data_IF_398756345575
#
_entry.id   IF_398756345575
#
_cell.length_a   1.000
_cell.length_b   1.000
_cell.length_c   1.000
_cell.angle_alpha   90.00
_cell.angle_beta   90.00
_cell.angle_gamma   90.00
#
_symmetry.space_group_name_H-M   'P 1'
#
loop_
_entity.id
_entity.type
_entity.pdbx_description
1 polymer ?
#
# COMPACT_ATOMS: atom_id res chain seq x y z
N UNK A 1 -2.34 -23.91 1.18
CA UNK A 1 -2.06 -22.05 1.25
C UNK A 1 -2.85 -20.80 1.06
N UNK A 2 -2.69 -20.03 1.77
CA UNK A 2 -3.89 -19.09 1.02
C UNK A 2 -2.98 -18.43 -0.33
N UNK A 3 -3.25 -18.19 -1.40
CA UNK A 3 -2.87 -18.02 -2.56
C UNK A 3 -2.26 -16.30 -2.14
N UNK A 4 -1.41 -15.98 -1.91
CA UNK A 4 -0.71 -14.49 -1.41
C UNK A 4 -1.20 -13.42 -3.08
N UNK A 5 -1.89 -12.41 -2.91
CA UNK A 5 -1.77 -11.38 -4.38
C UNK A 5 -1.10 -10.16 -4.30
N UNK A 6 -1.09 -9.79 -2.56
CA UNK A 6 -0.47 -8.36 -2.12
C UNK A 6 0.57 -8.74 -1.32
N UNK A 7 1.67 -7.57 -2.00
CA UNK A 7 2.92 -7.28 -0.66
C UNK A 7 3.17 -5.97 -0.27
N UNK A 8 2.87 -6.35 1.38
CA UNK A 8 3.48 -5.07 1.69
C UNK A 8 4.67 -5.01 2.01
N UNK A 9 5.45 -3.93 1.50
CA UNK A 9 6.75 -3.68 1.85
C UNK A 9 7.29 -2.22 2.56
N UNK A 10 7.79 -2.03 3.29
CA UNK A 10 8.70 -0.90 4.24
C UNK A 10 10.16 -0.32 4.04
N UNK A 11 10.03 0.75 4.48
CA UNK A 11 11.62 0.66 4.66
C UNK A 11 12.28 0.19 6.13
N UNK A 12 11.46 0.75 6.99
CA UNK A 12 12.01 0.12 8.73
C UNK A 12 11.04 -0.28 9.30
N UNK A 13 10.91 -0.92 10.33
CA UNK A 13 10.20 -1.78 11.24
C UNK A 13 9.56 -0.53 11.91
N UNK A 14 9.86 1.07 12.16
CA UNK A 14 9.51 2.18 12.38
C UNK A 14 8.07 2.86 11.11
N UNK A 15 8.17 1.98 10.41
CA UNK A 15 7.08 2.46 9.23
C UNK A 15 5.45 1.27 9.55
N UNK A 16 5.83 0.27 10.29
CA UNK A 16 4.56 -0.85 10.55
C UNK A 16 3.91 -0.22 11.21
N UNK A 17 3.73 0.97 11.90
CA UNK A 17 2.53 1.17 12.38
C UNK A 17 1.57 1.98 11.12
N UNK A 18 1.88 2.41 10.96
CA UNK A 18 1.23 3.25 9.20
C UNK A 18 0.96 1.70 8.93
N UNK A 19 1.82 0.90 8.02
CA UNK A 19 1.75 0.00 6.98
C UNK A 19 0.76 -0.77 7.31
N UNK A 20 0.51 -1.38 9.05
CA UNK A 20 -0.36 -1.76 9.23
C UNK A 20 -1.85 -1.66 8.88
N UNK A 21 -1.97 -0.37 8.73
CA UNK A 21 -3.66 0.35 8.09
C UNK A 21 -3.72 -0.66 7.13
N UNK A 22 -3.19 -0.37 6.47
CA UNK A 22 -3.63 -1.81 4.71
C UNK A 22 -3.31 -3.18 5.14
N UNK A 23 -2.59 -3.55 6.07
CA UNK A 23 -2.86 -4.69 6.48
C UNK A 23 -4.48 -5.00 7.29
N UNK A 24 -4.40 -4.27 7.88
CA UNK A 24 -6.43 -4.20 8.80
C UNK A 24 -6.85 -4.13 7.58
N UNK A 25 -7.26 -3.22 6.67
CA UNK A 25 -7.87 -3.09 5.13
C UNK A 25 -8.07 -4.32 4.74
N UNK A 26 -7.05 -4.85 4.44
CA UNK A 26 -6.79 -6.39 3.70
C UNK A 26 -7.26 -7.34 4.65
N UNK A 27 -7.30 -8.02 5.70
CA UNK A 27 -7.73 -8.63 6.83
C UNK A 27 -9.50 -8.41 6.76
N UNK A 28 -10.09 -7.22 6.95
CA UNK A 28 -10.93 -6.86 6.89
C UNK A 28 -11.87 -7.53 5.66
N UNK A 29 -11.29 -7.61 4.52
CA UNK A 29 -11.70 -7.73 3.22
C UNK A 29 -11.17 -9.22 2.94
N UNK A 30 -10.50 -10.02 3.42
CA UNK A 30 -10.54 -11.55 3.69
C UNK A 30 -9.34 -11.61 2.66
N UNK A 31 -8.54 -10.46 2.39
CA UNK A 31 -7.43 -10.63 1.37
C UNK A 31 -6.24 -11.28 1.85
N UNK A 32 -5.57 -12.26 1.41
CA UNK A 32 -4.25 -12.46 1.91
C UNK A 32 -3.11 -12.22 1.24
N UNK A 33 -2.00 -11.35 2.08
CA UNK A 33 -1.01 -10.43 2.06
C UNK A 33 0.07 -11.02 2.51
N UNK A 34 1.25 -10.70 2.03
CA UNK A 34 2.94 -10.28 2.97
C UNK A 34 3.54 -9.46 3.55
N UNK A 35 3.75 -9.05 4.63
CA UNK A 35 4.45 -7.86 5.06
C UNK A 35 5.85 -8.15 5.12
N UNK A 36 6.70 -7.43 4.48
CA UNK A 36 8.01 -7.21 4.44
C UNK A 36 8.94 -6.22 4.81
N UNK A 37 10.18 -5.87 5.47
CA UNK A 37 11.01 -5.28 5.31
C UNK A 37 11.56 -5.11 4.23
N UNK A 38 11.56 -4.24 3.40
CA UNK A 38 12.57 -3.90 2.17
C UNK A 38 13.11 -2.52 2.20
N UNK A 39 14.55 -2.24 2.90
CA UNK A 39 14.58 -1.35 2.54
C UNK A 39 15.71 -0.40 1.09
N UNK A 40 15.61 0.36 0.67
CA UNK A 40 15.64 0.53 -0.63
C UNK A 40 17.14 1.24 -0.25
N UNK A 41 17.47 1.85 0.67
CA UNK A 41 19.03 2.22 0.30
C UNK A 41 19.82 1.16 1.81
N UNK A 42 19.20 0.49 2.51
CA UNK A 42 20.25 -0.41 3.48
C UNK A 42 19.68 -1.72 3.40
N UNK A 43 19.11 -2.55 2.64
CA UNK A 43 18.92 -3.64 1.96
C UNK A 43 18.77 -3.65 0.02
N UNK A 44 19.20 -3.04 -0.57
CA UNK A 44 19.27 -2.62 -2.38
C UNK A 44 19.16 -4.25 -2.57
N UNK A 45 19.66 -4.86 -2.36
CA UNK A 45 19.51 -6.82 -3.00
C UNK A 45 18.20 -6.92 -2.36
N UNK A 46 17.86 -7.19 -1.22
CA UNK A 46 16.80 -7.95 -0.77
C UNK A 46 15.29 -6.75 -2.08
N UNK A 47 15.45 -5.68 -2.33
CA UNK A 47 14.54 -4.96 -2.91
C UNK A 47 14.71 -5.60 -4.19
N UNK A 48 15.98 -5.63 -5.13
CA UNK A 48 15.74 -6.07 -6.26
C UNK A 48 15.26 -7.36 -6.34
N UNK A 49 15.19 -8.70 -4.86
CA UNK A 49 15.15 -9.75 -5.31
C UNK A 49 13.62 -10.30 -5.03
N UNK A 50 13.10 -8.77 -4.06
CA UNK A 50 11.87 -8.83 -4.22
C UNK A 50 11.11 -8.84 -5.53
N UNK A 51 11.86 -7.39 -6.00
CA UNK A 51 10.99 -7.06 -7.25
C UNK A 51 10.81 -8.17 -8.44
N UNK A 52 11.98 -8.37 -8.67
CA UNK A 52 12.30 -9.54 -9.54
C UNK A 52 11.36 -11.16 -9.54
N UNK A 53 11.51 -11.51 -8.24
CA UNK A 53 10.66 -12.26 -7.83
C UNK A 53 9.12 -12.27 -7.91
N UNK A 54 8.41 -11.53 -7.71
CA UNK A 54 7.14 -10.85 -7.30
C UNK A 54 6.05 -11.45 -8.29
N UNK A 55 6.37 -11.12 -9.63
CA UNK A 55 5.83 -11.86 -10.48
C UNK A 55 5.45 -13.37 -10.64
N UNK A 56 6.60 -14.10 -10.81
CA UNK A 56 6.94 -15.55 -10.33
C UNK A 56 6.18 -16.20 -9.33
N UNK A 57 6.01 -14.97 -8.00
CA UNK A 57 5.35 -16.07 -6.59
C UNK A 57 3.56 -15.17 -6.75
N UNK A 58 3.43 -14.66 -8.11
CA UNK A 58 2.34 -14.62 -7.89
C UNK A 58 1.27 -13.15 -7.61
N UNK A 59 2.28 -13.12 -7.06
CA UNK A 59 2.27 -10.76 -6.54
C UNK A 59 0.94 -9.79 -7.58
N UNK A 60 0.16 -9.44 -7.68
CA UNK A 60 -0.62 -8.89 -8.17
C UNK A 60 -0.53 -6.97 -8.01
N UNK A 61 -0.53 -7.15 -6.97
CA UNK A 61 0.09 -5.43 -6.27
C UNK A 61 1.05 -5.73 -4.90
N UNK A 62 1.46 -4.56 -4.96
CA UNK A 62 2.55 -4.02 -4.24
C UNK A 62 2.33 -2.86 -3.56
N UNK A 63 1.80 -3.04 -2.16
CA UNK A 63 2.11 -1.39 -1.42
C UNK A 63 3.52 -1.67 -1.33
N UNK A 64 3.84 -0.31 -1.01
CA UNK A 64 4.98 -0.21 -0.48
C UNK A 64 5.13 1.62 0.45
N UNK A 65 5.54 1.63 1.54
CA UNK A 65 5.56 2.65 2.83
C UNK A 65 6.93 3.23 2.63
N UNK A 66 7.28 4.50 2.57
CA UNK A 66 8.47 4.92 2.91
C UNK A 66 8.56 6.29 3.76
N UNK A 67 9.71 6.78 4.59
CA UNK A 67 9.30 7.85 4.99
C UNK A 67 10.89 8.78 4.57
N UNK A 68 10.66 10.43 4.81
CA UNK A 68 12.16 11.32 4.36
C UNK A 68 12.27 11.36 2.94
N UNK A 69 13.72 10.69 2.03
CA UNK A 69 13.98 10.39 1.34
C UNK A 69 13.15 8.79 0.54
N UNK A 70 11.89 9.23 0.33
CA UNK A 70 10.99 7.94 0.13
C UNK A 70 11.53 7.00 -1.27
N UNK A 71 12.37 6.69 -1.19
CA UNK A 71 12.55 6.00 -3.11
C UNK A 71 12.14 4.42 -3.01
N UNK A 72 12.03 4.04 -2.04
CA UNK A 72 11.23 2.42 -2.21
C UNK A 72 10.17 1.76 -3.27
N UNK A 73 9.24 3.29 -3.02
CA UNK A 73 7.91 2.56 -4.02
C UNK A 73 8.53 3.15 -5.81
N UNK A 74 9.34 3.86 -5.64
CA UNK A 74 9.57 4.18 -7.23
C UNK A 74 10.79 3.20 -7.55
N UNK A 75 11.41 3.02 -6.28
CA UNK A 75 12.60 1.77 -6.86
C UNK A 75 12.23 0.81 -7.00
N UNK A 76 10.99 -0.26 -6.11
CA UNK A 76 10.08 -0.82 -6.89
C UNK A 76 9.90 -1.07 -7.71
N UNK A 77 9.16 -0.18 -8.54
CA UNK A 77 8.12 0.09 -9.88
C UNK A 77 9.22 -0.26 -11.18
N UNK A 78 10.89 0.22 -10.46
CA UNK A 78 11.76 -0.16 -11.79
C UNK A 78 11.92 -1.58 -11.97
N UNK A 79 11.69 -2.40 -10.62
CA UNK A 79 12.30 -3.69 -10.83
C UNK A 79 11.05 -4.83 -11.14
N UNK A 80 10.09 -4.82 -11.18
CA UNK A 80 8.92 -5.28 -11.42
C UNK A 80 7.41 -4.86 -12.27
N UNK A 81 6.79 -5.67 -13.19
CA UNK A 81 5.45 -4.74 -13.88
C UNK A 81 3.99 -5.36 -13.09
N UNK A 82 4.45 -5.56 -11.78
CA UNK A 82 3.23 -5.70 -10.41
C UNK A 82 3.21 -3.88 -9.99
N UNK A 83 1.78 -3.80 -10.29
CA UNK A 83 1.12 -2.10 -9.90
C UNK A 83 2.12 -1.84 -8.51
N UNK A 84 2.78 -0.67 -8.13
CA UNK A 84 2.94 -0.71 -6.98
C UNK A 84 2.40 0.74 -6.43
N UNK A 85 1.48 0.70 -5.29
CA UNK A 85 1.18 1.45 -4.79
C UNK A 85 1.76 2.46 -3.87
N UNK A 86 1.96 3.16 -3.78
CA UNK A 86 3.21 4.28 -2.58
C UNK A 86 2.28 4.87 -1.35
N UNK A 87 2.55 4.69 -0.57
CA UNK A 87 2.77 5.27 1.47
C UNK A 87 3.20 6.06 1.30
N UNK A 88 3.46 7.59 1.35
CA UNK A 88 3.91 8.85 2.09
C UNK A 88 3.75 7.97 3.32
N UNK A 89 4.62 7.93 4.39
CA UNK A 89 4.94 7.89 5.66
C UNK A 89 5.24 9.33 6.38
N UNK A 90 4.35 9.25 7.40
CA UNK A 90 4.23 10.61 8.47
C UNK A 90 5.72 10.66 8.75
N UNK A 91 6.71 12.17 8.50
CA UNK A 91 8.24 11.96 9.47
C UNK A 91 8.10 13.46 10.40
N UNK A 92 9.17 13.48 11.35
CA UNK A 92 9.41 14.49 12.32
C UNK A 92 9.77 15.84 11.89
N UNK A 93 10.43 16.06 10.47
CA UNK A 93 11.11 16.90 10.01
C UNK A 93 9.89 18.17 9.07
N UNK A 94 9.33 17.38 8.33
CA UNK A 94 8.03 17.83 7.23
C UNK A 94 6.87 17.31 7.20
N UNK A 95 6.49 16.13 8.57
CA UNK A 95 4.86 15.97 8.76
C UNK A 95 4.60 15.05 7.59
N UNK A 96 5.93 14.59 6.76
CA UNK A 96 5.13 13.60 5.77
C UNK A 96 5.29 14.26 3.99
N UNK A 97 5.65 15.18 4.28
CA UNK A 97 5.60 15.99 2.80
C UNK A 97 6.73 15.95 1.99
N UNK A 98 7.65 15.52 3.14
CA UNK A 98 8.98 15.11 2.52
C UNK A 98 9.12 13.84 1.44
N UNK A 99 8.50 12.98 2.22
CA UNK A 99 8.13 11.43 2.16
C UNK A 99 6.88 11.21 0.59
N UNK A 100 5.74 12.26 0.83
CA UNK A 100 5.18 12.38 -0.12
C UNK A 100 5.86 13.09 -1.72
N UNK A 101 6.57 14.07 -1.70
CA UNK A 101 7.36 14.37 -2.94
C UNK A 101 7.86 13.88 -3.53
N UNK A 102 9.10 12.76 -2.37
CA UNK A 102 9.82 11.82 -2.88
C UNK A 102 8.98 10.78 -3.92
N UNK A 103 7.76 10.80 -3.35
CA UNK A 103 7.16 9.20 -3.59
C UNK A 103 6.39 9.77 -5.36
N UNK A 104 5.50 10.82 -5.37
CA UNK A 104 4.40 11.75 -6.25
C UNK A 104 5.10 11.56 -7.48
N UNK A 105 6.21 12.25 -8.18
CA UNK A 105 6.80 13.33 -9.49
C UNK A 105 7.67 11.88 -9.99
N UNK A 106 6.68 10.89 -10.65
CA UNK A 106 7.51 9.47 -11.06
C UNK A 106 8.09 10.07 -12.85
N UNK A 107 9.38 9.71 -13.04
CA UNK A 107 9.39 9.77 -14.81
C UNK A 107 8.41 9.12 -15.49
N UNK A 108 7.77 9.51 -16.69
CA UNK A 108 7.67 8.98 -17.65
C UNK A 108 7.84 7.41 -17.87
N UNK A 109 7.02 6.44 -17.59
CA UNK A 109 7.21 5.07 -18.04
C UNK A 109 7.59 4.14 -17.02
N UNK A 110 7.87 4.48 -15.71
CA UNK A 110 7.72 4.07 -14.23
C UNK A 110 6.15 4.58 -13.09
N UNK A 111 5.37 4.53 -13.43
CA UNK A 111 4.02 4.88 -12.08
C UNK A 111 4.39 4.36 -11.19
N UNK A 112 4.01 4.93 -10.19
CA UNK A 112 3.52 4.71 -8.80
C UNK A 112 2.11 5.46 -8.36
N UNK A 113 1.10 4.68 -7.59
CA UNK A 113 -0.08 5.44 -7.31
C UNK A 113 0.02 5.90 -5.67
N UNK A 114 -0.25 6.90 -5.86
CA UNK A 114 0.58 7.79 -4.57
C UNK A 114 -0.93 7.65 -3.68
N UNK A 115 -0.61 7.49 -2.39
CA UNK A 115 -1.76 7.30 -1.79
C UNK A 115 -1.51 8.78 -0.72
N UNK A 116 -2.13 9.18 -0.15
CA UNK A 116 -2.68 10.34 0.97
C UNK A 116 -1.06 9.92 2.28
N UNK A 117 -0.70 10.95 3.20
CA UNK A 117 0.39 10.40 4.03
C UNK A 117 -0.42 9.98 4.90
N UNK A 118 0.27 8.86 5.64
CA UNK A 118 -0.16 8.92 7.05
C UNK A 118 -1.14 7.36 6.67
N UNK A 119 -1.38 7.02 7.83
CA UNK A 119 -2.59 6.04 8.41
C UNK A 119 -3.77 5.87 7.50
N UNK A 120 -4.42 6.99 7.04
CA UNK A 120 -5.65 7.22 6.26
C UNK A 120 -5.23 6.76 4.65
N UNK A 121 -3.99 7.53 3.96
CA UNK A 121 -3.06 6.90 2.86
C UNK A 121 -2.83 5.11 2.79
N UNK A 122 -2.56 4.65 3.84
CA UNK A 122 -2.00 3.08 4.16
C UNK A 122 -3.40 2.13 4.34
N UNK A 123 -4.43 2.89 4.73
CA UNK A 123 -5.65 2.08 4.78
C UNK A 123 -6.29 2.47 3.39
N UNK A 124 -6.44 3.08 2.62
CA UNK A 124 -6.79 3.39 0.99
C UNK A 124 -6.08 2.58 0.21
N UNK A 125 -4.35 2.55 0.29
CA UNK A 125 -3.43 1.46 -0.09
C UNK A 125 -4.20 -0.08 -0.10
N UNK A 126 -4.61 -0.22 0.80
CA UNK A 126 -5.26 -1.52 1.33
C UNK A 126 -7.08 -2.13 0.41
N UNK A 127 -7.47 -0.76 0.53
CA UNK A 127 -8.46 -0.35 0.17
C UNK A 127 -8.61 -0.57 -1.89
N UNK A 128 -7.44 -0.20 -2.05
CA UNK A 128 -7.41 0.43 -3.56
C UNK A 128 -6.42 -1.17 -3.93
N UNK A 129 -5.98 -1.82 -3.36
CA UNK A 129 -5.17 -3.15 -3.13
C UNK A 129 -6.37 -4.20 -3.75
N UNK A 130 -7.31 -4.21 -2.72
CA UNK A 130 -8.51 -4.77 -2.89
C UNK A 130 -9.22 -4.74 -3.90
N UNK A 131 -9.50 -2.91 -4.37
CA UNK A 131 -10.31 -2.64 -5.65
C UNK A 131 -9.65 -3.31 -7.05
N UNK A 132 -8.52 -3.49 -6.88
CA UNK A 132 -7.50 -4.15 -8.34
C UNK A 132 -7.86 -5.56 -8.57
N UNK A 133 -7.56 -6.25 -7.28
CA UNK A 133 -8.17 -7.79 -7.21
C UNK A 133 -9.64 -8.01 -7.53
N UNK A 134 -10.48 -7.15 -6.98
CA UNK A 134 -12.16 -7.23 -7.12
C UNK A 134 -12.53 -7.40 -8.82
N UNK A 135 -11.85 -6.36 -9.67
CA UNK A 135 -11.45 -6.80 -10.72
C UNK A 135 -11.75 -8.05 -11.22
N UNK A 136 -11.50 -9.41 -11.06
CA UNK A 136 -11.12 -10.57 -11.34
C UNK A 136 -12.08 -11.50 -10.61
N UNK A 137 -12.42 -11.25 -9.09
CA UNK A 137 -13.00 -11.63 -8.29
C UNK A 137 -14.36 -11.09 -7.50
N UNK A 138 -15.08 -11.88 -8.08
CA UNK A 138 -16.77 -11.29 -7.66
C UNK A 138 -17.08 -11.45 -6.11
N UNK A 139 -16.55 -12.39 -5.48
CA UNK A 139 -16.62 -12.59 -4.29
C UNK A 139 -16.21 -11.66 -3.52
N UNK A 140 -14.71 -11.06 -3.73
CA UNK A 140 -14.33 -9.68 -2.95
C UNK A 140 -14.92 -8.67 -3.73
N UNK A 141 -14.96 -8.49 -4.70
CA UNK A 141 -16.23 -7.42 -4.98
C UNK A 141 -17.47 -7.05 -4.33
N UNK A 142 -18.13 -8.19 -4.34
CA UNK A 142 -19.40 -8.51 -3.13
C UNK A 142 -18.95 -7.69 -1.64
N UNK A 143 -17.62 -8.42 -1.14
CA UNK A 143 -17.25 -7.75 -0.47
C UNK A 143 -16.71 -6.66 0.35
N UNK A 144 -16.22 -6.00 -0.74
CA UNK A 144 -16.05 -4.92 -0.97
C UNK A 144 -16.96 -3.48 -1.17
N UNK A 145 -18.28 -3.90 -1.95
CA UNK A 145 -19.28 -3.53 -2.04
C UNK A 145 -19.96 -3.42 -0.88
N UNK A 146 -20.20 -4.45 0.03
CA UNK A 146 -20.68 -4.12 1.56
C UNK A 146 -20.15 -3.47 2.62
N UNK A 147 -18.48 -3.45 2.60
CA UNK A 147 -17.84 -2.85 2.76
C UNK A 147 -17.82 -1.09 3.31
N UNK A 148 -18.25 -0.73 1.70
CA UNK A 148 -18.42 0.82 1.82
C UNK A 148 -19.63 0.94 1.83
N UNK A 149 -20.93 0.09 1.85
CA UNK A 149 -22.09 0.51 2.30
C UNK A 149 -22.41 0.76 3.59
N UNK A 150 -21.61 -0.25 4.26
CA UNK A 150 -21.49 -0.07 5.63
C UNK A 150 -20.72 1.27 5.93
N UNK A 151 -19.55 2.15 5.68
CA UNK A 151 -19.43 2.79 5.87
C UNK A 151 -19.87 4.41 5.84
N UNK A 152 -20.61 4.25 4.96
CA UNK A 152 -21.63 5.03 4.40
C UNK A 152 -23.14 5.52 5.29
N UNK A 153 -23.53 4.15 5.61
CA UNK A 153 -24.46 3.88 6.54
C UNK A 153 -23.86 4.86 8.15
N UNK A 154 -22.75 4.10 8.07
CA UNK A 154 -22.15 4.87 9.68
C UNK A 154 -22.19 6.33 9.51
N UNK A 155 -22.13 6.81 8.99
CA UNK A 155 -21.95 8.62 8.52
C UNK A 155 -22.88 9.04 9.11
N UNK A 156 -23.19 9.47 10.26
CA UNK A 156 -24.53 10.07 10.75
C UNK A 156 -25.05 11.54 9.57
N UNK A 157 -26.09 11.81 9.37
CA UNK A 157 -26.60 13.14 8.82
C UNK A 157 -27.01 13.82 9.20
N UNK A 158 -26.32 14.23 10.35
CA UNK A 158 -26.30 15.47 11.51
C UNK A 158 -25.69 15.03 12.86
N UNK A 159 -25.08 16.46 12.75
CA UNK A 159 -23.72 16.38 13.76
C UNK A 159 -24.79 15.90 15.17
N UNK A 160 -23.65 15.35 15.77
CA UNK A 160 -24.09 14.95 17.32
C UNK A 160 -22.47 15.86 18.03
N UNK A 161 -23.03 16.19 18.93
CA UNK A 161 -22.16 16.93 20.04
C UNK A 161 -21.24 15.26 20.96
N UNK A 162 -20.09 15.30 20.81
CA UNK A 162 -19.15 14.32 21.75
C UNK A 162 -19.44 14.49 23.10
#
# INVERSE_FOLDING_TARGET
MADIKVGIIMGSQSDWPTMKEAADMLDALGVAYEARIVSAHRTPDRLWDYGKTAVGRGLQVIIAGAGGAAHLPGMMASKTRVPVIGVPVQTRALSGVDSLYSILQMPRGYPVATMAIGAAGAANAGLMAAGILALQDADLAARLDRWRADLSASIPEVPVDE
#
